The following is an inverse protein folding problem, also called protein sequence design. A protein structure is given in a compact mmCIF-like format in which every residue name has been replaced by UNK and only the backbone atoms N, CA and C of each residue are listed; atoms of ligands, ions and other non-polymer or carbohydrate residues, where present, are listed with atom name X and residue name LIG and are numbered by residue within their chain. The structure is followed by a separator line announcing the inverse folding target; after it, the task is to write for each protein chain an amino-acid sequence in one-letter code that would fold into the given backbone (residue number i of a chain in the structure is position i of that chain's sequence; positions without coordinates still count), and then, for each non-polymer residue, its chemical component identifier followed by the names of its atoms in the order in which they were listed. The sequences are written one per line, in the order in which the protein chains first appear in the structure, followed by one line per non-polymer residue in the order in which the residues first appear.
data_IF_462959255668
#
_entry.id   IF_462959255668
#
_cell.length_a   1.000
_cell.length_b   1.000
_cell.length_c   1.000
_cell.angle_alpha   90.00
_cell.angle_beta   90.00
_cell.angle_gamma   90.00
#
_symmetry.space_group_name_H-M   'P 1'
#
loop_
_entity.id
_entity.type
_entity.pdbx_description
1 polymer ?
#
# COMPACT_ATOMS: atom_id res chain seq x y z
N UNK A 1 4.71 13.18 4.48
CA UNK A 1 4.42 11.80 3.48
C UNK A 1 6.45 10.95 4.19
N UNK A 2 5.90 9.36 3.93
CA UNK A 2 7.00 8.40 4.17
C UNK A 2 7.93 9.08 2.73
N UNK A 3 9.64 9.77 3.11
CA UNK A 3 10.57 10.04 2.05
C UNK A 3 10.93 8.28 2.35
N UNK A 4 10.92 7.46 2.87
CA UNK A 4 11.57 6.03 2.70
C UNK A 4 10.30 4.59 2.29
N UNK A 5 10.79 4.41 1.23
CA UNK A 5 10.17 3.34 1.06
C UNK A 5 11.00 1.83 0.95
N UNK A 6 12.39 2.13 0.99
CA UNK A 6 12.96 1.16 1.40
C UNK A 6 12.72 -0.35 2.60
N UNK A 7 11.87 -0.73 1.66
CA UNK A 7 11.64 -1.95 2.30
C UNK A 7 11.89 -3.51 2.24
N UNK A 8 12.44 -4.05 3.36
CA UNK A 8 12.48 -5.48 2.65
C UNK A 8 11.26 -5.99 2.61
N UNK A 9 11.05 -6.91 1.36
CA UNK A 9 10.09 -7.42 0.64
C UNK A 9 10.61 -9.16 0.84
N UNK A 10 9.28 -10.14 1.39
CA UNK A 10 9.64 -11.58 1.54
C UNK A 10 8.79 -12.01 0.23
N UNK A 11 9.34 -13.14 0.20
CA UNK A 11 8.79 -14.21 -0.69
C UNK A 11 7.54 -15.12 -0.07
N UNK A 12 6.86 -15.63 -1.06
CA UNK A 12 5.83 -16.56 -0.08
C UNK A 12 6.33 -18.03 0.92
N UNK A 13 7.87 -18.22 0.36
CA UNK A 13 8.75 -18.88 2.01
C UNK A 13 8.86 -18.13 3.08
N UNK A 14 8.85 -16.69 2.69
CA UNK A 14 9.31 -16.21 3.93
C UNK A 14 10.75 -15.68 3.99
N UNK A 15 11.58 -16.09 2.47
CA UNK A 15 12.90 -15.80 1.76
C UNK A 15 12.92 -14.00 1.61
N UNK A 16 14.02 -12.93 2.07
CA UNK A 16 14.15 -11.66 1.42
C UNK A 16 14.07 -11.52 -0.32
N UNK A 17 13.38 -10.95 -0.71
CA UNK A 17 13.70 -10.55 -2.31
C UNK A 17 15.04 -10.10 -2.63
N UNK A 18 15.81 -10.82 -3.18
CA UNK A 18 17.13 -9.99 -3.25
C UNK A 18 17.56 -9.59 -4.36
N UNK A 19 16.35 -9.67 -5.55
CA UNK A 19 16.27 -9.23 -6.86
C UNK A 19 16.19 -7.61 -6.60
N UNK A 20 17.26 -7.47 -7.11
CA UNK A 20 17.24 -5.23 -7.10
C UNK A 20 15.80 -4.69 -7.76
N UNK A 21 15.78 -5.59 -9.42
CA UNK A 21 14.41 -5.05 -10.06
C UNK A 21 13.53 -5.28 -9.50
N UNK A 22 12.81 -6.63 -9.04
CA UNK A 22 11.34 -6.68 -8.22
C UNK A 22 11.40 -5.52 -6.73
N UNK A 23 12.45 -5.38 -6.13
CA UNK A 23 12.65 -4.18 -4.90
C UNK A 23 12.76 -2.89 -5.80
N UNK A 24 12.79 -2.46 -6.89
CA UNK A 24 12.93 -1.01 -7.47
C UNK A 24 11.42 -1.17 -8.07
N UNK A 25 10.31 -1.93 -8.21
CA UNK A 25 9.01 -2.37 -8.94
C UNK A 25 8.55 -1.83 -8.01
N UNK A 26 8.87 -2.17 -6.81
CA UNK A 26 8.04 -2.81 -5.30
C UNK A 26 7.99 -1.20 -4.97
N UNK A 27 8.93 -0.30 -5.33
CA UNK A 27 9.66 1.02 -4.35
C UNK A 27 8.63 1.67 -5.33
N UNK A 28 8.58 1.64 -6.15
CA UNK A 28 7.96 2.38 -7.25
C UNK A 28 5.97 2.30 -7.01
N UNK A 29 5.54 1.21 -7.19
CA UNK A 29 4.61 1.09 -6.75
C UNK A 29 4.06 1.44 -5.35
N UNK A 30 4.82 1.76 -4.26
CA UNK A 30 4.22 1.58 -2.82
C UNK A 30 4.35 3.53 -2.97
N UNK A 31 5.51 4.06 -3.84
CA UNK A 31 5.68 5.39 -4.19
C UNK A 31 4.22 6.54 -4.94
N UNK A 32 3.69 5.82 -5.81
CA UNK A 32 2.71 5.74 -6.30
C UNK A 32 1.74 5.53 -5.39
N UNK A 33 1.36 4.41 -4.74
CA UNK A 33 0.33 3.94 -4.04
C UNK A 33 0.14 5.68 -3.05
N UNK A 34 1.01 5.77 -2.36
CA UNK A 34 1.05 6.99 -1.17
C UNK A 34 0.94 8.27 -2.03
N UNK A 35 0.75 8.75 -3.10
CA UNK A 35 0.51 9.76 -3.28
C UNK A 35 -0.91 9.76 -4.07
N UNK A 36 -1.19 8.64 -4.88
CA UNK A 36 -2.92 7.91 -4.79
C UNK A 36 -3.71 8.08 -3.43
N UNK A 37 -3.39 7.72 -2.12
CA UNK A 37 -3.81 7.67 -1.06
C UNK A 37 -4.21 9.60 -0.44
N UNK A 38 -3.02 10.20 -0.69
CA UNK A 38 -2.92 11.47 -0.40
C UNK A 38 -4.03 11.89 -1.07
N UNK A 39 -4.31 11.88 -2.54
CA UNK A 39 -4.59 12.53 -3.17
C UNK A 39 -6.27 12.34 -2.73
N UNK A 40 -6.86 11.15 -2.18
CA UNK A 40 -8.10 10.64 -2.02
C UNK A 40 -8.23 11.23 -0.51
N UNK A 41 -7.15 11.29 0.01
CA UNK A 41 -7.43 12.18 2.03
C UNK A 41 -8.17 13.23 1.34
N UNK A 42 -6.94 14.19 0.69
CA UNK A 42 -7.34 15.64 0.22
C UNK A 42 -8.82 16.03 -0.01
N UNK A 43 -9.19 14.97 -0.86
CA UNK A 43 -10.04 15.03 -1.90
C UNK A 43 -11.99 14.95 -0.64
N UNK A 44 -11.68 14.06 0.32
CA UNK A 44 -12.16 13.71 1.41
C UNK A 44 -12.21 14.73 2.68
N UNK A 45 -11.06 15.27 3.22
CA UNK A 45 -11.56 16.51 3.44
C UNK A 45 -11.82 17.97 3.19
N UNK A 46 -11.56 17.92 1.99
CA UNK A 46 -11.67 19.01 1.51
C UNK A 46 -14.02 19.07 1.29
N UNK A 47 -14.04 17.72 0.59
CA UNK A 47 -15.64 17.37 1.37
C UNK A 47 -16.68 17.34 2.69
N UNK A 48 -15.49 17.60 3.06
CA UNK A 48 -15.92 17.25 4.73
C UNK A 48 -15.67 16.64 5.26
N UNK A 49 -15.68 15.38 5.62
CA UNK A 49 -15.58 13.73 5.99
C UNK A 49 -14.29 14.03 7.34
N UNK A 50 -14.24 13.16 8.30
CA UNK A 50 -13.54 13.58 9.38
C UNK A 50 -12.20 12.54 9.34
N UNK A 51 -11.02 13.10 9.66
CA UNK A 51 -10.14 12.63 9.01
C UNK A 51 -9.68 11.23 9.64
N UNK A 52 -10.08 11.05 10.30
CA UNK A 52 -9.50 9.58 11.21
C UNK A 52 -10.80 8.49 10.91
N UNK A 53 -11.58 8.83 10.63
CA UNK A 53 -12.41 7.62 10.19
C UNK A 53 -12.29 7.52 8.48
N UNK A 54 -11.83 8.53 7.77
CA UNK A 54 -11.07 8.38 6.63
C UNK A 54 -10.10 7.58 6.50
N UNK A 55 -9.02 7.79 7.32
CA UNK A 55 -7.48 6.66 7.80
C UNK A 55 -8.37 5.35 7.86
N UNK A 56 -9.32 5.32 8.72
CA UNK A 56 -9.40 3.97 9.38
C UNK A 56 -10.37 3.10 8.31
N UNK A 57 -11.42 3.59 7.31
CA UNK A 57 -11.83 3.34 6.04
C UNK A 57 -10.38 2.82 5.58
N UNK A 58 -9.64 3.61 5.00
CA UNK A 58 -8.45 3.32 4.15
C UNK A 58 -7.46 2.04 4.65
N UNK A 59 -7.55 1.90 5.99
CA UNK A 59 -6.17 0.60 6.78
C UNK A 59 -8.02 -0.23 6.56
N UNK A 60 -8.77 -0.50 7.01
CA UNK A 60 -9.82 -1.87 7.14
C UNK A 60 -9.87 -2.06 5.23
N UNK A 61 -9.51 -1.07 4.06
CA UNK A 61 -9.89 -1.46 2.66
C UNK A 61 -8.67 -2.78 2.67
N UNK A 62 -7.32 -1.86 3.26
CA UNK A 62 -6.27 -2.68 2.80
C UNK A 62 -6.01 -3.79 2.93
N UNK A 63 -6.65 -4.07 4.63
CA UNK A 63 -6.92 -5.31 5.43
C UNK A 63 -7.64 -6.37 4.39
N UNK A 64 -8.46 -5.58 3.89
CA UNK A 64 -9.52 -6.86 3.44
C UNK A 64 -9.38 -7.13 1.94
N UNK A 65 -8.32 -6.73 1.43
CA UNK A 65 -7.50 -7.14 0.05
C UNK A 65 -7.58 -8.87 0.04
N UNK A 66 -8.23 -9.02 -1.10
CA UNK A 66 -8.82 -11.04 -1.55
C UNK A 66 -6.93 -10.98 -2.09
N UNK A 67 -6.33 -12.29 -1.48
CA UNK A 67 -5.35 -12.59 -2.59
C UNK A 67 -5.65 -13.83 -3.34
N UNK A 68 -5.39 -12.89 -4.23
CA UNK A 68 -6.18 -13.91 -5.54
C UNK A 68 -5.35 -15.44 -6.23
N UNK A 69 -4.18 -15.42 -5.73
CA UNK A 69 -3.41 -16.79 -5.46
C UNK A 69 -3.92 -17.80 -4.57
N UNK A 70 -4.86 -17.06 -3.40
CA UNK A 70 -5.42 -18.30 -1.70
C UNK A 70 -6.31 -19.16 -2.78
N UNK A 71 -6.89 -19.17 -3.61
CA UNK A 71 -7.86 -20.04 -4.92
C UNK A 71 -7.11 -21.10 -5.84
N UNK A 72 -6.02 -20.96 -5.92
CA UNK A 72 -5.21 -21.66 -7.01
C UNK A 72 -4.37 -22.62 -6.32
N UNK A 73 -4.09 -23.18 -5.11
CA UNK A 73 -4.07 -24.28 -4.09
C UNK A 73 -4.85 -25.20 -3.81
#
# INVERSE_FOLDING_TARGET
MPTDFSHRWLDKNGNVIACKEKNKVMQENMQEFAHNVQDIFEDAILMGCEENQVKEFMIKLIESLPNPYNELL
#
